data_IF_171933362224
#
_entry.id   IF_171933362224
#
_cell.length_a   1.000
_cell.length_b   1.000
_cell.length_c   1.000
_cell.angle_alpha   90.00
_cell.angle_beta   90.00
_cell.angle_gamma   90.00
#
_symmetry.space_group_name_H-M   'P 1'
#
loop_
_entity.id
_entity.type
_entity.pdbx_description
1 polymer ?
#
# COMPACT_ATOMS: atom_id res chain seq x y z
N UNK A 1 -4.39 16.11 -10.34
CA UNK A 1 -4.42 16.01 -9.14
C UNK A 1 -3.89 14.88 -8.84
N UNK A 2 -2.77 15.09 -8.09
CA UNK A 2 -1.75 14.02 -7.27
C UNK A 2 -2.07 13.92 -6.06
N UNK A 3 -2.11 12.37 -5.48
CA UNK A 3 -2.49 12.36 -4.12
C UNK A 3 -1.46 11.24 -3.50
N UNK A 4 -0.66 11.94 -2.40
CA UNK A 4 0.36 10.54 -1.89
C UNK A 4 -0.88 10.20 -0.13
N UNK A 5 -0.98 8.30 -0.34
CA UNK A 5 -1.42 8.06 0.75
C UNK A 5 -0.96 7.07 1.85
N UNK A 6 -1.43 6.71 2.84
CA UNK A 6 -0.42 5.55 3.48
C UNK A 6 -2.00 5.05 4.35
N UNK A 7 -1.68 3.48 4.51
CA UNK A 7 -2.56 2.77 4.34
C UNK A 7 -2.08 2.26 5.76
N UNK A 8 -2.60 1.16 6.77
CA UNK A 8 -2.74 0.35 7.48
C UNK A 8 -4.24 -0.53 7.15
N UNK A 9 -3.85 -1.57 7.38
CA UNK A 9 -4.49 -3.02 7.37
C UNK A 9 -4.18 -4.42 6.44
N UNK A 10 -5.11 -5.34 6.49
CA UNK A 10 -4.91 -6.80 5.62
C UNK A 10 -5.09 -7.19 4.24
N UNK A 11 -4.85 -6.02 3.64
CA UNK A 11 -5.14 -6.40 1.92
C UNK A 11 -4.36 -5.73 1.22
N UNK A 12 -3.67 -6.75 0.46
CA UNK A 12 -2.66 -6.04 -0.48
C UNK A 12 -3.46 -7.86 -1.43
N UNK A 13 -3.27 -7.18 -3.00
CA UNK A 13 -3.24 -6.23 -4.12
C UNK A 13 -4.57 -5.53 -4.28
N UNK A 14 -5.87 -5.50 -4.10
CA UNK A 14 -6.48 -4.68 -4.63
C UNK A 14 -6.43 -3.24 -4.57
N UNK A 15 -5.79 -2.15 -4.30
CA UNK A 15 -6.39 -0.95 -4.30
C UNK A 15 -7.34 -1.00 -5.46
N UNK A 16 -8.37 -0.03 -4.99
CA UNK A 16 -9.44 0.22 -5.56
C UNK A 16 -10.68 -0.80 -5.59
N UNK A 17 -10.91 -1.75 -4.87
CA UNK A 17 -12.00 -2.70 -4.80
C UNK A 17 -12.81 -1.56 -3.29
N UNK A 18 -14.42 -2.19 -3.27
CA UNK A 18 -14.81 -1.02 -2.31
C UNK A 18 -14.21 -1.66 -0.99
N UNK A 19 -13.96 -0.54 -0.50
CA UNK A 19 -13.88 -0.27 1.45
C UNK A 19 -12.19 -0.33 1.43
N UNK A 20 -11.67 -0.36 0.40
CA UNK A 20 -10.41 -0.14 0.33
C UNK A 20 -9.63 1.49 1.53
N UNK A 21 -10.40 2.43 0.93
CA UNK A 21 -10.22 4.03 1.70
C UNK A 21 -10.35 3.58 3.02
N UNK A 22 -10.88 2.80 3.53
CA UNK A 22 -11.41 2.76 5.24
C UNK A 22 -9.79 2.42 5.87
N UNK A 23 -8.90 2.13 5.12
CA UNK A 23 -7.84 1.67 5.63
C UNK A 23 -6.83 2.91 5.37
N UNK A 24 -7.72 3.73 4.61
CA UNK A 24 -6.66 4.77 4.86
C UNK A 24 -6.39 6.14 5.75
N UNK A 25 -5.26 5.84 6.43
CA UNK A 25 -4.86 6.35 7.53
C UNK A 25 -3.94 7.88 7.67
N UNK A 26 -3.66 8.21 6.29
CA UNK A 26 -3.16 9.58 6.08
C UNK A 26 -3.16 9.87 4.41
N UNK A 27 -3.15 11.13 4.07
CA UNK A 27 -3.33 11.75 2.45
C UNK A 27 -2.45 13.08 2.42
N UNK A 28 -2.36 13.09 1.81
CA UNK A 28 -1.69 14.60 0.95
C UNK A 28 -1.80 14.72 -0.91
N UNK A 29 -2.83 15.85 -0.72
CA UNK A 29 -3.02 16.41 -2.23
C UNK A 29 -1.73 17.17 -2.83
N UNK A 30 -1.59 17.18 -4.22
CA UNK A 30 -0.73 17.70 -4.82
C UNK A 30 -0.97 18.39 -6.35
N UNK A 31 -0.04 19.37 -6.22
CA UNK A 31 -1.15 19.54 -8.01
C UNK A 31 -0.18 19.48 -8.88
N UNK A 32 1.54 19.60 -8.18
CA UNK A 32 2.76 18.31 -9.23
C UNK A 32 3.03 17.12 -8.82
N UNK A 33 3.43 16.23 -10.08
CA UNK A 33 3.63 15.13 -10.23
C UNK A 33 5.13 15.33 -9.27
N UNK A 34 6.00 15.72 -9.53
CA UNK A 34 7.77 15.78 -8.97
C UNK A 34 7.14 16.32 -7.64
N UNK A 35 6.48 17.13 -7.05
CA UNK A 35 6.18 17.63 -5.65
C UNK A 35 5.64 16.17 -4.87
N UNK A 36 4.59 15.18 -5.38
CA UNK A 36 4.23 14.14 -4.94
C UNK A 36 5.27 13.18 -4.68
N UNK A 37 5.62 12.96 -6.00
CA UNK A 37 6.57 11.90 -6.02
C UNK A 37 8.33 12.50 -4.95
N UNK A 38 8.42 12.88 -4.48
CA UNK A 38 9.49 13.71 -3.39
C UNK A 38 8.99 13.28 -2.11
N UNK A 39 7.75 13.52 -2.24
CA UNK A 39 6.99 13.43 -0.62
C UNK A 39 7.41 11.94 -0.31
N UNK A 40 5.99 11.46 -1.23
CA UNK A 40 6.34 9.66 -1.61
C UNK A 40 7.54 9.10 -1.00
N UNK A 41 8.53 9.43 -1.94
CA UNK A 41 10.24 9.23 -1.59
C UNK A 41 10.65 8.99 -0.21
N UNK A 42 10.11 10.31 0.49
CA UNK A 42 10.57 11.03 1.68
C UNK A 42 9.63 10.20 3.11
N UNK A 43 8.36 9.66 3.00
CA UNK A 43 7.89 8.53 3.28
C UNK A 43 8.40 7.04 2.85
N UNK A 44 8.32 7.07 2.20
CA UNK A 44 9.35 5.59 1.55
C UNK A 44 10.79 5.27 2.56
N UNK A 45 11.25 6.41 2.37
CA UNK A 45 12.95 6.28 3.20
C UNK A 45 12.27 6.26 5.28
N UNK A 46 11.30 6.88 5.56
CA UNK A 46 10.84 6.73 6.81
C UNK A 46 10.69 5.58 7.06
N UNK A 47 9.40 5.02 6.47
CA UNK A 47 8.77 3.40 6.42
C UNK A 47 10.04 2.53 6.47
N UNK A 48 11.06 2.80 5.80
CA UNK A 48 11.58 1.40 5.45
C UNK A 48 12.65 1.44 6.97
N UNK A 49 12.99 2.52 7.32
CA UNK A 49 13.66 2.62 8.53
C UNK A 49 13.03 1.74 9.49
N UNK A 50 11.52 2.14 9.82
CA UNK A 50 11.03 1.34 10.75
C UNK A 50 10.59 -0.19 11.07
N UNK A 51 10.18 -0.15 9.38
CA UNK A 51 10.37 -1.70 9.19
C UNK A 51 10.71 -1.97 7.44
N UNK A 52 11.96 -3.02 8.19
CA UNK A 52 12.69 -3.30 6.79
C UNK A 52 11.97 -4.07 5.79
N UNK A 53 11.10 -5.03 5.71
CA UNK A 53 10.17 -6.06 5.14
C UNK A 53 9.76 -5.29 4.35
N UNK A 54 10.11 -4.93 2.55
CA UNK A 54 8.72 -4.32 2.01
C UNK A 54 8.82 -5.29 0.42
N UNK A 55 7.76 -4.98 -0.19
CA UNK A 55 7.86 -4.79 -1.75
C UNK A 55 7.23 -3.53 -2.56
N UNK A 56 8.20 -2.66 -3.16
CA UNK A 56 8.19 -1.78 -3.97
C UNK A 56 7.87 -2.24 -5.84
N UNK A 57 6.85 -1.84 -6.02
CA UNK A 57 6.18 -1.90 -7.60
C UNK A 57 6.32 -0.46 -8.25
N UNK A 58 6.50 -0.64 -9.19
CA UNK A 58 7.32 0.53 -10.23
C UNK A 58 6.13 1.72 -10.82
N UNK A 59 4.80 1.15 -10.24
CA UNK A 59 3.78 2.53 -10.39
C UNK A 59 3.39 2.68 -9.16
N UNK A 60 4.55 3.15 -8.22
CA UNK A 60 4.88 4.07 -7.06
C UNK A 60 3.78 3.25 -5.89
N UNK A 61 3.53 2.17 -5.70
CA UNK A 61 3.00 1.42 -4.80
C UNK A 61 4.35 0.74 -4.22
N UNK A 62 3.97 0.69 -2.61
CA UNK A 62 4.80 -0.14 -1.43
C UNK A 62 3.82 -0.54 0.13
N UNK A 63 4.22 -1.83 -0.25
CA UNK A 63 3.61 -2.59 1.14
C UNK A 63 4.80 -2.76 1.85
N UNK A 64 5.02 -2.36 3.04
CA UNK A 64 5.97 -2.66 4.31
C UNK A 64 5.26 -3.47 5.16
N UNK A 65 6.06 -4.32 5.89
CA UNK A 65 5.01 -5.12 6.80
C UNK A 65 6.60 -6.31 8.06
N UNK A 66 5.87 -5.72 9.32
CA UNK A 66 6.68 -6.99 10.19
C UNK A 66 5.99 -7.57 10.27
N UNK A 67 6.48 -9.05 10.27
CA UNK A 67 6.35 -10.90 10.61
C UNK A 67 5.54 -10.80 12.02
N UNK A 68 5.46 -9.96 12.86
CA UNK A 68 5.02 -10.05 14.20
C UNK A 68 3.69 -8.92 14.24
N UNK A 69 3.46 -7.79 13.40
CA UNK A 69 2.35 -6.93 13.06
C UNK A 69 1.15 -7.88 12.75
N UNK A 70 0.66 -8.38 13.75
CA UNK A 70 -0.44 -9.38 13.12
C UNK A 70 -2.13 -8.88 14.33
N UNK A 71 -3.11 -9.15 13.22
CA UNK A 71 -4.55 -8.53 14.57
C UNK A 71 -5.07 -9.95 14.21
N UNK A 72 -5.63 -10.74 15.21
CA UNK A 72 -7.01 -11.41 15.24
C UNK A 72 -8.14 -11.12 14.41
N UNK A 73 -8.48 -12.21 13.62
CA UNK A 73 -10.04 -11.63 12.91
C UNK A 73 -10.83 -13.01 12.99
N UNK A 74 -11.82 -11.96 14.07
CA UNK A 74 -12.76 -12.99 14.42
C UNK A 74 -13.53 -13.88 13.74
N UNK A 75 -13.66 -13.49 12.32
CA UNK A 75 -14.53 -14.01 11.18
C UNK A 75 -13.48 -15.02 10.32
N UNK A 76 -12.59 -14.89 10.51
CA UNK A 76 -11.42 -16.26 9.99
C UNK A 76 -10.79 -17.08 10.66
N UNK A 77 -11.12 -16.50 11.73
CA UNK A 77 -10.11 -17.01 13.11
C UNK A 77 -9.22 -17.73 13.11
N UNK A 78 -8.08 -16.63 12.68
CA UNK A 78 -6.64 -16.44 12.46
C UNK A 78 -5.85 -14.91 12.67
N UNK A 79 -4.63 -15.18 12.77
CA UNK A 79 -4.23 -14.10 12.51
C UNK A 79 -3.53 -13.55 11.71
N UNK A 80 -4.10 -12.16 11.06
CA UNK A 80 -4.33 -11.83 9.53
C UNK A 80 -2.77 -10.95 9.56
N UNK A 81 -1.76 -10.29 8.88
CA UNK A 81 -0.86 -9.68 8.55
C UNK A 81 -1.43 -8.46 8.59
N UNK A 82 -0.53 -7.14 9.17
CA UNK A 82 -0.94 -6.01 8.83
C UNK A 82 0.01 -5.27 7.75
N UNK A 83 -0.08 -4.40 6.97
CA UNK A 83 0.41 -3.98 6.36
C UNK A 83 0.49 -2.25 6.36
N UNK A 84 1.85 -1.75 6.41
CA UNK A 84 1.83 -0.58 6.35
C UNK A 84 2.25 0.27 4.71
N UNK A 85 0.98 0.66 4.08
CA UNK A 85 0.70 0.83 2.48
C UNK A 85 1.08 2.70 2.29
N UNK A 86 1.92 2.77 1.49
CA UNK A 86 2.61 3.78 0.60
C UNK A 86 2.31 4.21 -0.98
N UNK A 87 0.98 4.99 -1.54
CA UNK A 87 0.84 5.02 -2.79
C UNK A 87 1.09 6.39 -3.31
N UNK A 88 1.43 5.91 -4.44
CA UNK A 88 1.38 7.76 -5.49
C UNK A 88 0.24 7.86 -5.83
N UNK A 89 -0.82 8.28 -6.26
CA UNK A 89 -1.87 7.84 -7.42
C UNK A 89 -2.07 9.14 -8.03
N UNK A 90 -2.94 9.38 -8.84
CA UNK A 90 -3.13 10.56 -9.62
C UNK A 90 -4.72 10.48 -10.47
N UNK A 91 -5.21 11.52 -9.82
CA UNK A 91 -6.83 11.79 -9.99
C UNK A 91 -7.75 10.60 -9.32
N UNK A 92 -6.95 9.94 -8.14
CA UNK A 92 -8.00 8.99 -6.94
C UNK A 92 -7.05 7.34 -8.28
N UNK A 93 -6.59 7.20 -8.89
CA UNK A 93 -6.50 6.56 -9.77
C UNK A 93 -4.94 6.02 -9.33
N UNK A 94 -4.06 4.62 -10.27
CA UNK A 94 -2.89 4.48 -10.13
C UNK A 94 -2.41 5.31 -11.28
N UNK A 95 -1.00 5.93 -11.07
CA UNK A 95 -0.07 6.64 -11.94
C UNK A 95 -0.39 5.57 -13.41
N UNK A 96 -0.55 6.61 -14.41
CA UNK A 96 -0.48 5.64 -15.56
C UNK A 96 0.89 5.33 -16.23
N UNK A 97 1.17 4.48 -17.21
CA UNK A 97 2.22 4.07 -17.22
C UNK A 97 3.23 4.72 -17.86
N UNK A 98 3.29 6.00 -18.22
CA UNK A 98 3.98 6.87 -18.49
C UNK A 98 5.04 7.66 -17.52
N UNK A 99 4.00 7.33 -16.39
CA UNK A 99 4.91 7.48 -14.90
C UNK A 99 5.61 6.33 -14.22
N UNK A 100 5.20 5.38 -15.08
CA UNK A 100 6.21 4.26 -14.67
C UNK A 100 7.71 4.54 -14.02
N UNK A 101 8.01 3.78 -13.16
CA UNK A 101 9.11 3.54 -12.40
C UNK A 101 9.60 2.26 -12.09
N UNK A 102 10.73 1.49 -13.05
CA UNK A 102 10.80 0.31 -13.15
C UNK A 102 12.25 0.42 -11.72
N UNK A 103 12.80 1.29 -12.15
CA UNK A 103 14.20 1.67 -10.82
C UNK A 103 13.33 1.49 -9.30
N UNK A 104 12.23 1.75 -8.93
CA UNK A 104 11.32 1.77 -7.60
C UNK A 104 10.85 0.02 -7.31
N UNK A 105 11.36 -1.20 -8.68
CA UNK A 105 10.77 -2.30 -8.19
C UNK A 105 11.75 -2.81 -7.30
N UNK A 106 11.33 -3.40 -6.23
CA UNK A 106 12.47 -3.79 -5.36
C UNK A 106 11.99 -4.32 -3.94
N UNK A 107 12.49 -5.75 -3.51
CA UNK A 107 11.90 -5.90 -2.52
C UNK A 107 12.48 -7.21 -1.60
N UNK A 108 12.83 -6.78 -0.55
CA UNK A 108 13.41 -7.39 0.82
C UNK A 108 13.14 -8.87 1.63
N UNK A 109 11.16 -8.78 0.96
CA UNK A 109 10.66 -9.86 1.52
C UNK A 109 10.14 -10.85 0.69
N UNK A 110 9.72 -12.31 1.02
CA UNK A 110 9.65 -13.14 -0.09
C UNK A 110 8.45 -13.95 0.86
N UNK A 111 7.51 -13.01 0.57
CA UNK A 111 6.04 -14.16 1.07
C UNK A 111 4.95 -13.91 0.30
N UNK A 112 4.30 -15.25 0.62
CA UNK A 112 2.48 -15.53 -0.17
C UNK A 112 1.47 -15.03 1.20
N UNK A 113 0.94 -13.62 0.72
CA UNK A 113 0.23 -13.44 2.02
C UNK A 113 -1.18 -13.73 2.23
N UNK A 114 -2.02 -14.12 3.19
CA UNK A 114 -3.36 -14.08 3.00
C UNK A 114 -3.54 -12.93 3.80
N UNK A 115 -5.36 -12.96 3.01
CA UNK A 115 -6.23 -11.84 3.22
C UNK A 115 -7.48 -12.21 4.44
N UNK A 116 -8.36 -11.05 4.55
CA UNK A 116 -9.25 -11.53 5.20
C UNK A 116 -10.68 -11.80 4.29
N UNK A 117 -11.40 -13.13 4.22
CA UNK A 117 -11.82 -13.92 3.27
C UNK A 117 -13.15 -12.81 2.92
N UNK A 118 -13.77 -12.58 3.97
CA UNK A 118 -15.20 -11.61 3.85
C UNK A 118 -14.71 -10.29 3.25
N UNK A 119 -13.38 -9.52 3.58
CA UNK A 119 -12.95 -8.66 2.48
C UNK A 119 -12.38 -9.17 1.06
N UNK A 120 -12.65 -10.24 1.10
CA UNK A 120 -12.30 -11.08 -0.72
C UNK A 120 -13.52 -10.78 -1.52
N UNK A 121 -14.33 -11.17 -0.95
CA UNK A 121 -16.03 -11.98 -1.36
C UNK A 121 -16.60 -10.53 -1.37
N UNK A 122 -16.73 -9.54 -1.48
CA UNK A 122 -17.36 -7.94 -1.22
C UNK A 122 -16.64 -7.61 -2.36
N UNK A 123 -15.22 -8.24 -2.66
CA UNK A 123 -14.41 -7.22 -3.92
C UNK A 123 -14.87 -7.85 -5.36
N UNK A 124 -15.32 -8.90 -5.19
CA UNK A 124 -15.64 -9.61 -6.63
C UNK A 124 -17.03 -8.92 -7.19
N UNK A 125 -16.77 -8.29 -8.14
CA UNK A 125 -17.78 -7.80 -9.14
C UNK A 125 -17.18 -7.80 -10.16
#
# INVERSE_FOLDING_TARGET
>A
MYRVIKMYGDFEPWWFIEGWEDDVIASKKFDNYYDALKYYKSCWFELEKEIPLYKSRGDLMTIFWDPEDKRWCEECDEFLQQYHSLALLEDGQVIPDEKFRPGYEKQTGLEIHRTCRIKKEETTF
#
